data_IF_665429355393
#
_entry.id   IF_665429355393
#
_cell.length_a   1.000
_cell.length_b   1.000
_cell.length_c   1.000
_cell.angle_alpha   90.00
_cell.angle_beta   90.00
_cell.angle_gamma   90.00
#
_symmetry.space_group_name_H-M   'P 1'
#
loop_
_entity.id
_entity.type
_entity.pdbx_description
1 polymer ?
#
# COMPACT_ATOMS: atom_id res chain seq x y z
N UNK A 1 11.23 -0.61 1.14
CA UNK A 1 11.30 -2.10 -0.55
C UNK A 1 9.65 -1.41 -1.09
N UNK A 2 9.42 -2.01 -2.15
CA UNK A 2 8.35 -2.13 -2.67
C UNK A 2 7.44 -3.28 -2.79
N UNK A 3 6.77 -3.48 -2.53
CA UNK A 3 5.94 -4.95 -2.70
C UNK A 3 4.21 -4.19 -3.73
N UNK A 4 4.06 -5.63 -4.76
CA UNK A 4 2.69 -5.04 -5.36
C UNK A 4 2.66 -6.47 -5.51
N UNK A 5 1.44 -6.69 -5.48
CA UNK A 5 0.51 -7.81 -4.88
C UNK A 5 -1.01 -7.40 -6.13
N UNK A 6 -1.43 -8.28 -6.49
CA UNK A 6 -2.35 -8.44 -7.31
C UNK A 6 -3.83 -9.32 -6.30
N UNK A 7 -3.76 -9.38 -5.42
CA UNK A 7 -4.70 -10.06 -3.96
C UNK A 7 -5.07 -8.75 -2.91
N UNK A 8 -6.05 -9.15 -2.24
CA UNK A 8 -5.80 -8.32 -1.27
C UNK A 8 -6.60 -9.04 0.07
N UNK A 9 -6.06 -9.77 0.89
CA UNK A 9 -6.34 -10.75 1.80
C UNK A 9 -6.44 -9.76 2.85
N UNK A 10 -7.60 -10.21 4.03
CA UNK A 10 -7.08 -9.42 5.27
C UNK A 10 -5.91 -9.70 5.78
N UNK A 11 -5.27 -8.53 6.12
CA UNK A 11 -4.02 -8.30 6.49
C UNK A 11 -3.00 -8.95 5.84
N UNK A 12 -2.76 -9.05 4.16
CA UNK A 12 -1.94 -10.00 3.37
C UNK A 12 -0.83 -9.59 3.78
N UNK A 13 -0.50 -8.31 3.34
CA UNK A 13 1.29 -7.45 3.66
C UNK A 13 2.22 -7.89 4.99
N UNK A 14 1.26 -7.85 6.09
CA UNK A 14 1.70 -7.99 7.57
C UNK A 14 1.85 -9.52 7.27
N UNK A 15 1.15 -10.20 6.99
CA UNK A 15 1.32 -11.95 6.98
C UNK A 15 2.02 -12.29 5.94
N UNK A 16 2.68 -12.08 5.01
CA UNK A 16 3.47 -12.41 4.18
C UNK A 16 4.87 -11.97 4.83
N UNK A 17 5.03 -10.64 5.40
CA UNK A 17 6.29 -10.65 6.16
C UNK A 17 6.41 -11.38 7.38
N UNK A 18 5.35 -11.01 8.42
CA UNK A 18 5.42 -12.34 9.45
C UNK A 18 5.30 -13.63 9.28
N UNK A 19 5.22 -14.34 8.00
CA UNK A 19 5.59 -15.65 7.33
C UNK A 19 6.85 -16.09 7.25
N UNK A 20 7.62 -15.32 6.77
CA UNK A 20 9.28 -14.79 7.23
C UNK A 20 9.99 -14.09 7.99
N UNK A 21 9.38 -14.19 8.94
CA UNK A 21 10.25 -13.99 10.31
C UNK A 21 10.27 -12.51 10.09
N UNK A 22 9.58 -11.29 9.57
CA UNK A 22 10.24 -10.16 9.36
C UNK A 22 8.40 -9.61 10.29
N UNK A 23 8.33 -7.74 10.56
CA UNK A 23 7.58 -7.09 10.94
C UNK A 23 7.63 -5.96 10.56
N UNK A 24 6.09 -5.81 9.92
CA UNK A 24 5.55 -4.52 9.24
C UNK A 24 5.30 -3.45 10.36
N UNK A 25 6.92 -2.80 9.94
CA UNK A 25 6.93 -1.55 10.97
C UNK A 25 5.65 -0.34 10.46
N UNK A 26 6.02 0.05 9.21
CA UNK A 26 4.81 0.81 8.33
C UNK A 26 4.73 0.38 7.07
N UNK A 27 3.40 0.96 6.67
CA UNK A 27 2.65 -0.17 5.79
C UNK A 27 2.46 1.03 4.90
N UNK A 28 2.27 2.39 3.60
CA UNK A 28 1.65 3.11 2.81
C UNK A 28 1.72 2.34 1.48
N UNK A 29 0.16 2.76 1.01
CA UNK A 29 0.03 2.27 -0.50
C UNK A 29 0.13 3.42 -1.29
N UNK A 30 0.85 3.59 -2.45
CA UNK A 30 1.23 4.66 -3.23
C UNK A 30 0.86 3.93 -5.04
N UNK A 31 -0.16 2.99 -5.14
CA UNK A 31 -0.29 2.88 -6.22
C UNK A 31 -1.86 1.96 -6.00
N UNK A 32 -2.87 2.16 -7.18
CA UNK A 32 -3.76 0.78 -7.22
C UNK A 32 -3.79 1.05 -8.80
N UNK A 33 -3.78 -0.12 -9.44
CA UNK A 33 -3.75 -0.54 -10.71
C UNK A 33 -2.70 0.55 -11.63
N UNK A 34 -3.47 1.36 -12.67
CA UNK A 34 -2.67 2.21 -13.38
C UNK A 34 -2.82 3.61 -12.08
N UNK A 35 -3.46 3.81 -11.07
CA UNK A 35 -3.73 5.15 -10.34
C UNK A 35 -2.51 4.97 -9.32
N UNK A 36 -1.94 6.29 -9.20
CA UNK A 36 -0.80 5.93 -8.43
C UNK A 36 -1.18 7.39 -7.59
N UNK A 37 -1.06 7.73 -6.29
CA UNK A 37 -0.96 8.56 -5.39
C UNK A 37 -0.67 9.50 -6.07
N UNK A 38 -0.97 10.84 -5.99
CA UNK A 38 -0.07 12.44 -5.96
C UNK A 38 0.45 12.78 -5.13
N UNK A 39 1.76 13.29 -5.04
CA UNK A 39 2.89 13.58 -4.19
C UNK A 39 2.77 14.88 -3.70
N UNK A 40 1.81 15.77 -3.88
CA UNK A 40 1.60 16.85 -3.50
C UNK A 40 -0.16 16.87 -2.86
N UNK A 41 -0.58 15.48 -2.50
CA UNK A 41 -1.63 15.35 -1.68
C UNK A 41 -1.53 15.14 -0.30
N UNK A 42 -1.74 15.82 0.59
CA UNK A 42 -1.44 15.96 2.11
C UNK A 42 -2.32 14.58 2.34
N UNK A 43 -1.40 14.25 3.93
CA UNK A 43 -2.33 12.69 4.65
C UNK A 43 -3.77 13.19 5.10
N UNK A 44 -4.70 12.77 4.49
CA UNK A 44 -6.47 13.20 5.27
C UNK A 44 -7.31 14.34 3.80
N UNK A 45 -6.34 14.66 2.86
CA UNK A 45 -6.82 15.33 1.58
C UNK A 45 -7.27 14.42 0.43
N UNK A 46 -8.22 14.68 -0.61
CA UNK A 46 -8.48 13.67 -1.56
C UNK A 46 -8.84 14.60 -2.33
N UNK A 47 -8.83 14.06 -3.70
CA UNK A 47 -9.20 14.86 -5.02
C UNK A 47 -10.17 13.88 -6.07
N UNK A 48 -11.03 14.77 -7.15
CA UNK A 48 -11.39 14.02 -7.99
C UNK A 48 -10.04 12.76 -8.62
N UNK A 49 -10.82 11.38 -9.65
CA UNK A 49 -10.18 11.30 -10.35
C UNK A 49 -10.54 11.67 -12.07
N UNK A 50 -10.20 11.72 -13.12
CA UNK A 50 -9.97 12.23 -14.28
C UNK A 50 -10.84 10.87 -14.95
#
# INVERSE_FOLDING_TARGET
MRLTISEGRYHQVKRMFAAVGNRVVELHRERIGAIVMDEDLAPGEYRPLD
#
